data_IF_736722718630
#
_entry.id   IF_736722718630
#
_cell.length_a   1.000
_cell.length_b   1.000
_cell.length_c   1.000
_cell.angle_alpha   90.00
_cell.angle_beta   90.00
_cell.angle_gamma   90.00
#
_symmetry.space_group_name_H-M   'P 1'
#
loop_
_entity.id
_entity.type
_entity.pdbx_description
1 polymer ?
#
# COMPACT_ATOMS: atom_id res chain seq x y z
N UNK A 1 33.77 -67.47 41.67
CA UNK A 1 34.61 -66.70 41.08
C UNK A 1 34.18 -65.23 40.74
N UNK A 2 33.51 -64.03 41.20
CA UNK A 2 33.42 -62.69 41.47
C UNK A 2 33.66 -61.79 40.44
N UNK A 3 32.40 -61.33 40.11
CA UNK A 3 32.55 -60.03 39.86
C UNK A 3 33.33 -59.29 40.02
N UNK A 4 33.94 -58.14 39.44
CA UNK A 4 34.72 -56.59 40.04
C UNK A 4 33.84 -56.03 39.24
N UNK A 5 32.87 -55.01 39.91
CA UNK A 5 32.15 -53.70 39.49
C UNK A 5 33.04 -52.53 39.27
N UNK A 6 33.43 -51.90 38.11
CA UNK A 6 33.77 -50.55 38.28
C UNK A 6 32.44 -49.50 38.01
N UNK A 7 32.79 -49.15 39.16
CA UNK A 7 31.90 -47.95 39.14
C UNK A 7 32.07 -46.74 39.03
N UNK A 8 30.67 -45.60 38.65
CA UNK A 8 30.90 -44.55 37.62
C UNK A 8 31.34 -43.56 37.88
N UNK A 9 32.63 -42.88 37.35
CA UNK A 9 32.63 -41.88 37.17
C UNK A 9 31.58 -40.89 37.60
N UNK A 10 31.34 -39.98 38.63
CA UNK A 10 30.06 -39.41 38.99
C UNK A 10 31.15 -37.92 37.87
N UNK A 11 30.09 -37.70 36.61
CA UNK A 11 30.30 -36.44 36.19
C UNK A 11 28.98 -35.51 36.79
N UNK A 12 29.56 -34.35 37.49
CA UNK A 12 28.22 -33.56 38.39
C UNK A 12 27.43 -32.93 37.22
N UNK A 13 26.37 -33.20 37.90
CA UNK A 13 24.98 -32.33 36.90
C UNK A 13 24.82 -30.91 36.63
N UNK A 14 26.24 -30.32 36.69
CA UNK A 14 26.03 -28.93 36.15
C UNK A 14 26.66 -28.30 34.95
N UNK A 15 26.36 -28.98 33.99
CA UNK A 15 26.34 -28.58 32.58
C UNK A 15 24.36 -28.55 32.23
N UNK A 16 23.93 -27.46 32.74
CA UNK A 16 22.86 -27.17 32.30
C UNK A 16 23.00 -26.34 31.05
N UNK A 17 23.00 -26.77 30.01
CA UNK A 17 23.25 -26.04 28.88
C UNK A 17 23.30 -24.87 28.63
N UNK A 18 23.95 -23.69 28.69
CA UNK A 18 24.02 -22.23 28.60
C UNK A 18 23.25 -22.00 27.57
N UNK A 19 21.84 -21.53 27.77
CA UNK A 19 21.26 -21.46 26.50
C UNK A 19 21.68 -19.71 26.14
N UNK A 20 22.24 -19.76 25.21
CA UNK A 20 22.30 -18.40 24.66
C UNK A 20 21.50 -17.61 24.86
N UNK A 21 21.57 -16.07 25.62
CA UNK A 21 20.63 -14.82 25.57
C UNK A 21 20.54 -14.23 24.07
N UNK A 22 19.02 -14.23 24.03
CA UNK A 22 19.08 -13.19 22.85
C UNK A 22 19.31 -11.90 22.78
N UNK A 23 19.15 -10.87 24.60
CA UNK A 23 19.39 -9.62 23.91
C UNK A 23 18.38 -8.72 23.71
N UNK A 24 17.10 -8.99 23.68
CA UNK A 24 16.23 -8.40 22.65
C UNK A 24 15.38 -7.35 23.47
N UNK A 25 15.71 -6.06 23.17
CA UNK A 25 15.00 -4.95 23.61
C UNK A 25 13.46 -5.03 23.89
N UNK A 26 12.96 -4.66 24.73
CA UNK A 26 11.36 -5.03 25.50
C UNK A 26 10.64 -4.11 24.37
N UNK A 27 9.24 -4.18 24.68
CA UNK A 27 8.10 -3.75 23.94
C UNK A 27 7.90 -2.25 24.27
N UNK A 28 8.33 -1.48 23.09
CA UNK A 28 7.88 -0.49 23.35
C UNK A 28 6.64 0.04 23.67
N UNK A 29 5.64 -0.34 23.26
CA UNK A 29 4.42 -0.08 23.67
C UNK A 29 3.90 -1.21 24.95
N UNK A 30 3.48 -0.13 25.72
CA UNK A 30 2.86 -0.27 27.08
C UNK A 30 1.76 -1.22 27.01
N UNK A 31 1.16 -1.87 27.99
CA UNK A 31 -0.39 -1.84 27.53
C UNK A 31 -1.29 -1.53 27.95
N UNK A 32 -0.91 -0.83 29.06
CA UNK A 32 -1.85 0.01 29.33
C UNK A 32 -2.04 1.43 28.46
N UNK A 33 -0.89 1.89 27.83
CA UNK A 33 -1.59 2.49 26.83
C UNK A 33 -1.96 2.00 25.91
N UNK A 34 -1.54 1.16 24.93
CA UNK A 34 -2.94 -0.14 23.93
C UNK A 34 -3.78 0.27 24.41
N UNK A 35 -4.47 -0.23 25.68
CA UNK A 35 -5.84 -0.99 26.18
C UNK A 35 -6.26 1.24 26.62
N UNK A 36 -5.96 1.89 26.73
CA UNK A 36 -6.11 3.47 27.26
C UNK A 36 -6.90 3.70 26.06
N UNK A 37 -6.45 3.73 24.31
CA UNK A 37 -6.26 4.31 23.02
C UNK A 37 -7.87 4.87 23.41
N UNK A 38 -8.60 6.00 22.50
CA UNK A 38 -9.90 6.03 22.15
C UNK A 38 -10.27 6.56 20.96
N UNK A 39 -11.31 6.49 20.06
CA UNK A 39 -11.79 6.78 19.11
C UNK A 39 -12.61 7.38 19.14
N UNK A 40 -13.13 8.45 18.46
CA UNK A 40 -14.23 9.49 18.53
C UNK A 40 -14.81 8.70 17.15
N UNK A 41 -14.44 7.97 16.48
CA UNK A 41 -14.82 7.73 15.17
C UNK A 41 -15.29 6.70 15.07
N UNK A 42 -15.82 6.00 16.05
CA UNK A 42 -16.76 4.44 16.15
C UNK A 42 -17.92 4.78 15.86
N UNK A 43 -18.47 6.04 16.04
CA UNK A 43 -19.80 6.47 16.29
C UNK A 43 -20.61 6.29 15.14
N UNK A 44 -21.70 6.13 15.59
CA UNK A 44 -23.00 6.26 14.15
C UNK A 44 -23.32 7.63 13.24
N UNK A 45 -22.44 8.46 14.19
CA UNK A 45 -22.24 9.72 12.93
C UNK A 45 -21.55 9.89 12.14
N UNK A 46 -20.31 9.65 12.35
CA UNK A 46 -19.17 8.91 11.45
C UNK A 46 -19.82 8.17 10.27
N UNK A 47 -20.51 6.87 10.74
CA UNK A 47 -20.54 5.99 9.87
C UNK A 47 -22.00 6.47 8.52
N UNK A 48 -22.48 7.50 9.00
CA UNK A 48 -23.91 7.94 8.58
C UNK A 48 -23.21 8.87 7.56
N UNK A 49 -22.81 9.63 7.87
CA UNK A 49 -21.66 10.70 6.78
C UNK A 49 -20.88 9.82 6.00
N UNK A 50 -20.28 9.14 6.01
CA UNK A 50 -19.21 8.16 4.91
C UNK A 50 -20.19 7.62 4.06
N UNK A 51 -21.77 7.15 4.72
CA UNK A 51 -22.16 6.07 3.49
C UNK A 51 -23.01 7.38 2.55
N UNK A 52 -23.25 8.57 3.14
CA UNK A 52 -23.91 9.78 2.16
C UNK A 52 -22.53 10.32 1.59
N UNK A 53 -21.83 10.58 1.94
CA UNK A 53 -19.92 10.76 1.20
C UNK A 53 -19.80 9.48 0.08
N UNK A 54 -20.18 8.54 0.37
CA UNK A 54 -20.36 7.31 -0.86
C UNK A 54 -21.22 7.82 -1.93
N UNK A 55 -22.21 7.72 -1.55
CA UNK A 55 -23.45 8.20 -2.67
C UNK A 55 -22.67 9.03 -3.83
N UNK A 56 -22.36 10.25 -2.75
CA UNK A 56 -21.92 11.39 -3.53
C UNK A 56 -20.90 10.89 -4.78
N UNK A 57 -20.11 10.31 -3.97
CA UNK A 57 -18.91 9.97 -5.35
C UNK A 57 -19.09 9.28 -5.82
N UNK A 58 -20.43 7.90 -5.75
CA UNK A 58 -20.73 6.96 -6.58
C UNK A 58 -21.50 7.89 -7.83
N UNK A 59 -22.11 8.68 -7.46
CA UNK A 59 -22.53 9.17 -8.63
C UNK A 59 -21.36 9.94 -9.82
N UNK A 60 -20.04 10.89 -9.06
CA UNK A 60 -19.54 11.30 -9.85
C UNK A 60 -18.75 10.22 -10.71
N UNK A 61 -18.59 9.18 -10.14
CA UNK A 61 -18.08 7.85 -10.96
C UNK A 61 -18.96 7.50 -12.26
N UNK A 62 -20.68 7.33 -11.84
CA UNK A 62 -21.67 6.99 -12.92
C UNK A 62 -21.49 8.41 -13.88
N UNK A 63 -21.11 8.93 -14.89
CA UNK A 63 -21.38 9.71 -15.56
C UNK A 63 -21.04 9.52 -17.12
N UNK A 64 -21.50 9.45 -18.03
CA UNK A 64 -22.27 8.85 -19.69
C UNK A 64 -21.04 7.64 -20.01
N UNK A 65 -21.76 6.84 -20.68
CA UNK A 65 -21.46 5.51 -20.92
C UNK A 65 -20.95 5.13 -22.62
N UNK A 66 -20.79 6.62 -23.16
CA UNK A 66 -19.58 7.15 -24.18
C UNK A 66 -18.01 7.45 -24.45
N UNK A 67 -17.41 7.58 -23.57
CA UNK A 67 -15.84 7.68 -23.32
C UNK A 67 -15.40 8.06 -22.12
N UNK A 68 -14.46 6.80 -21.38
CA UNK A 68 -13.74 7.40 -20.26
C UNK A 68 -12.90 8.66 -20.79
N UNK A 69 -12.91 9.77 -19.56
CA UNK A 69 -11.97 10.73 -19.65
C UNK A 69 -10.77 10.28 -19.04
N UNK A 70 -9.86 11.22 -18.99
CA UNK A 70 -8.87 11.31 -18.68
C UNK A 70 -8.82 11.86 -16.72
N UNK A 71 -9.94 13.01 -16.67
CA UNK A 71 -10.08 13.54 -15.29
C UNK A 71 -10.90 12.02 -14.69
N UNK A 72 -11.83 11.03 -15.42
CA UNK A 72 -11.97 9.82 -14.47
C UNK A 72 -11.28 8.77 -14.31
N UNK A 73 -10.21 8.78 -15.39
CA UNK A 73 -8.82 7.82 -14.53
C UNK A 73 -8.31 8.81 -13.78
N UNK A 74 -7.88 9.81 -13.58
CA UNK A 74 -6.89 11.08 -12.38
C UNK A 74 -8.19 10.71 -11.23
N UNK A 75 -9.60 10.70 -11.10
CA UNK A 75 -10.09 10.33 -10.16
C UNK A 75 -10.29 8.58 -9.54
N UNK A 76 -9.94 7.92 -10.41
CA UNK A 76 -10.16 6.13 -9.87
C UNK A 76 -8.47 6.37 -9.33
N UNK A 77 -7.40 6.79 -9.91
CA UNK A 77 -5.93 6.89 -8.92
C UNK A 77 -6.46 7.44 -7.95
N UNK A 78 -6.82 8.61 -7.33
CA UNK A 78 -7.40 9.54 -6.74
C UNK A 78 -7.74 8.53 -5.73
N UNK A 79 -8.74 8.18 -5.75
CA UNK A 79 -9.36 6.69 -5.02
C UNK A 79 -8.75 5.81 -4.42
N UNK A 80 -7.59 4.71 -5.35
CA UNK A 80 -6.79 3.61 -5.06
C UNK A 80 -6.01 4.09 -4.32
N UNK A 81 -5.54 5.61 -4.54
CA UNK A 81 -4.01 5.76 -3.52
C UNK A 81 -4.95 6.45 -2.16
N UNK A 82 -5.85 7.18 -2.04
CA UNK A 82 -6.64 7.81 -1.00
C UNK A 82 -6.92 5.79 0.12
N UNK A 83 -7.11 4.91 -0.22
CA UNK A 83 -7.17 3.91 -0.01
C UNK A 83 -8.78 3.43 0.02
N UNK A 84 -9.51 3.92 -0.94
CA UNK A 84 -10.66 4.02 -0.85
C UNK A 84 -11.82 3.25 -2.10
N UNK A 85 -10.75 2.49 -2.76
CA UNK A 85 -10.80 1.61 -3.98
C UNK A 85 -12.45 0.57 -3.39
N UNK A 86 -11.88 -0.24 -1.92
CA UNK A 86 -12.34 -1.39 -1.93
C UNK A 86 -14.44 -1.13 -1.74
N UNK A 87 -14.46 0.39 -1.71
CA UNK A 87 -16.24 0.99 -1.71
C UNK A 87 -16.61 1.22 -2.87
N UNK A 88 -15.77 0.87 -3.83
CA UNK A 88 -15.88 1.04 -5.06
C UNK A 88 -15.53 0.37 -6.29
N UNK A 89 -15.55 -1.07 -5.59
CA UNK A 89 -14.86 -2.31 -6.89
C UNK A 89 -15.58 -2.10 -7.85
N UNK A 90 -17.39 -2.10 -7.85
CA UNK A 90 -18.00 -2.49 -9.12
C UNK A 90 -18.10 -1.35 -10.05
N UNK A 91 -17.69 -0.36 -9.67
CA UNK A 91 -17.62 0.99 -10.79
C UNK A 91 -16.32 1.14 -11.01
N UNK A 92 -15.01 0.91 -10.40
CA UNK A 92 -13.57 1.10 -10.83
C UNK A 92 -13.81 -0.22 -12.16
N UNK A 93 -14.15 -1.21 -11.56
CA UNK A 93 -14.18 -2.40 -12.72
C UNK A 93 -14.89 -2.49 -14.05
N UNK A 94 -16.12 -1.66 -13.60
CA UNK A 94 -17.08 -1.41 -15.07
C UNK A 94 -16.37 -0.65 -15.57
N UNK A 95 -15.79 0.78 -15.29
CA UNK A 95 -14.70 2.02 -15.51
C UNK A 95 -13.98 1.22 -16.52
N UNK A 96 -13.18 0.48 -15.86
CA UNK A 96 -11.79 -0.49 -16.32
C UNK A 96 -12.28 -1.25 -17.54
N UNK A 97 -13.67 -2.40 -17.84
CA UNK A 97 -13.82 -2.47 -18.63
C UNK A 97 -14.37 -1.90 -19.92
N UNK A 98 -15.00 -0.88 -19.35
CA UNK A 98 -15.48 0.16 -20.80
C UNK A 98 -14.23 0.72 -21.52
N UNK A 99 -13.29 1.06 -20.60
CA UNK A 99 -11.78 1.23 -21.21
C UNK A 99 -10.73 0.51 -21.57
N UNK A 100 -11.70 -1.15 -21.51
CA UNK A 100 -10.40 -1.47 -22.38
C UNK A 100 -10.70 -2.15 -23.66
N UNK A 101 -12.62 -1.93 -23.65
CA UNK A 101 -13.16 -2.39 -24.81
C UNK A 101 -12.75 -0.87 -25.81
N UNK A 102 -12.73 0.33 -25.55
CA UNK A 102 -12.39 1.11 -26.26
C UNK A 102 -10.97 1.19 -26.58
N UNK A 103 -9.81 0.73 -25.75
CA UNK A 103 -8.35 0.47 -26.16
C UNK A 103 -8.70 -0.33 -27.29
N UNK A 104 -9.38 -1.41 -27.27
CA UNK A 104 -9.45 -2.67 -28.43
C UNK A 104 -9.98 -2.05 -29.74
N UNK A 105 -11.11 -1.22 -29.98
CA UNK A 105 -11.91 -1.02 -30.96
C UNK A 105 -10.95 0.09 -31.75
N UNK A 106 -10.14 0.86 -30.76
CA UNK A 106 -9.67 2.62 -31.54
C UNK A 106 -8.21 2.08 -31.22
N UNK A 107 -7.71 1.76 -30.58
CA UNK A 107 -6.30 2.11 -30.15
C UNK A 107 -6.60 2.89 -28.83
N UNK A 108 -4.80 3.12 -28.41
CA UNK A 108 -4.75 4.33 -27.46
C UNK A 108 -4.87 5.75 -27.17
N UNK A 109 -5.33 6.62 -26.62
CA UNK A 109 -5.35 7.90 -26.72
C UNK A 109 -4.51 8.61 -26.82
N UNK A 110 -4.31 9.62 -28.92
CA UNK A 110 -3.72 9.80 -28.85
C UNK A 110 -3.17 11.14 -28.53
N UNK A 111 -1.56 11.52 -27.80
CA UNK A 111 -0.78 12.70 -27.73
C UNK A 111 -0.50 12.92 -26.06
N UNK A 112 -1.32 12.17 -25.53
CA UNK A 112 -0.96 12.63 -23.73
C UNK A 112 -0.25 11.30 -23.20
N UNK A 113 1.11 11.50 -22.81
CA UNK A 113 1.85 10.46 -21.85
C UNK A 113 1.35 9.98 -20.70
N UNK A 114 0.79 11.10 -20.04
CA UNK A 114 -0.01 11.02 -18.55
C UNK A 114 -0.95 9.85 -18.69
N UNK A 115 -2.08 10.18 -19.58
CA UNK A 115 -3.23 9.68 -19.85
C UNK A 115 -2.70 7.92 -20.26
N UNK A 116 -1.99 8.34 -20.89
CA UNK A 116 -1.61 6.68 -21.94
C UNK A 116 -1.12 5.76 -20.45
N UNK A 117 -0.61 6.11 -19.98
CA UNK A 117 0.26 5.55 -19.01
C UNK A 117 -0.49 4.98 -17.48
N UNK A 118 -1.49 6.00 -17.31
CA UNK A 118 -2.12 6.11 -16.18
C UNK A 118 -3.56 4.43 -16.76
N UNK A 119 -3.69 4.56 -18.14
CA UNK A 119 -4.57 3.46 -18.19
C UNK A 119 -3.89 2.48 -18.32
N UNK A 120 -2.29 2.50 -18.92
CA UNK A 120 -1.29 1.49 -18.64
C UNK A 120 -1.59 0.66 -17.33
N UNK A 121 -1.54 1.39 -16.63
CA UNK A 121 -1.24 1.59 -15.20
C UNK A 121 -2.36 0.86 -14.43
N UNK A 122 -3.51 1.20 -14.14
CA UNK A 122 -4.93 1.10 -13.71
C UNK A 122 -5.10 -0.67 -14.23
N UNK A 123 -4.92 -0.50 -15.68
CA UNK A 123 -5.62 -1.90 -16.28
C UNK A 123 -4.61 -2.73 -15.90
N UNK A 124 -3.04 -2.65 -15.78
CA UNK A 124 -2.45 -3.84 -15.35
C UNK A 124 -2.45 -3.84 -14.07
N UNK A 125 -2.97 -3.02 -12.73
CA UNK A 125 -3.00 -3.61 -11.57
C UNK A 125 -4.55 -4.23 -11.23
N UNK A 126 -5.18 -4.54 -12.41
CA UNK A 126 -6.46 -4.89 -11.80
C UNK A 126 -6.66 -6.02 -13.22
N UNK A 127 -5.12 -6.50 -12.81
CA UNK A 127 -4.94 -7.74 -14.40
C UNK A 127 -5.60 -8.05 -15.54
N UNK A 128 -6.14 -6.82 -16.21
CA UNK A 128 -6.21 -6.33 -17.81
C UNK A 128 -4.49 -6.65 -18.18
N UNK A 129 -4.24 -7.29 -19.64
CA UNK A 129 -2.87 -7.23 -20.29
C UNK A 129 -2.88 -6.02 -21.03
N UNK A 130 -2.08 -5.24 -20.95
CA UNK A 130 -1.78 -4.37 -21.82
C UNK A 130 -0.51 -4.59 -22.38
N UNK A 131 -0.04 -4.48 -23.99
CA UNK A 131 1.29 -4.49 -24.29
C UNK A 131 2.27 -3.33 -24.18
N UNK A 132 3.15 -3.53 -23.99
CA UNK A 132 4.43 -2.31 -23.65
C UNK A 132 4.18 -1.17 -24.93
N UNK A 133 3.82 -1.91 -25.83
CA UNK A 133 4.06 -1.52 -27.43
C UNK A 133 3.05 -0.25 -27.51
N UNK A 134 1.94 -0.02 -26.25
CA UNK A 134 1.50 1.64 -25.93
C UNK A 134 2.41 2.74 -25.84
N UNK A 135 3.48 2.20 -25.44
CA UNK A 135 4.36 3.49 -25.50
C UNK A 135 5.66 3.92 -26.85
N UNK A 136 4.97 3.20 -27.85
CA UNK A 136 5.93 3.16 -28.91
C UNK A 136 6.00 4.75 -29.82
N UNK A 137 5.04 5.19 -29.39
CA UNK A 137 4.55 6.96 -29.98
C UNK A 137 5.20 7.75 -29.19
N UNK A 138 5.74 7.11 -27.84
CA UNK A 138 6.28 8.27 -26.87
C UNK A 138 8.19 8.19 -26.99
N UNK A 139 8.48 7.01 -28.60
CA UNK A 139 9.88 6.66 -28.49
C UNK A 139 10.62 7.20 -30.12
N UNK A 140 11.85 7.44 -30.47
CA UNK A 140 12.46 7.66 -31.71
C UNK A 140 12.50 6.72 -32.00
N UNK A 141 12.99 6.96 -33.22
CA UNK A 141 13.61 6.12 -34.50
C UNK A 141 14.48 4.71 -34.34
N UNK A 142 15.43 5.11 -33.02
CA UNK A 142 16.35 4.38 -32.59
C UNK A 142 15.73 3.67 -31.55
N UNK A 143 14.65 3.58 -30.94
CA UNK A 143 14.36 2.94 -29.60
C UNK A 143 14.53 3.75 -28.22
N UNK A 144 14.51 4.86 -28.02
CA UNK A 144 14.54 6.01 -26.53
C UNK A 144 13.55 6.55 -26.47
N UNK A 145 13.31 6.73 -25.94
CA UNK A 145 12.04 7.96 -25.08
C UNK A 145 12.14 9.36 -25.63
N UNK A 146 11.29 10.21 -26.11
CA UNK A 146 11.60 11.25 -26.66
C UNK A 146 12.21 12.13 -25.59
N UNK A 147 13.30 13.14 -26.18
CA UNK A 147 13.82 14.09 -25.14
C UNK A 147 13.12 15.11 -24.59
N UNK A 148 11.72 15.67 -25.51
CA UNK A 148 10.94 16.23 -25.43
C UNK A 148 9.78 16.16 -24.42
N UNK A 149 9.48 14.86 -23.92
CA UNK A 149 8.91 14.12 -22.75
C UNK A 149 9.73 14.84 -21.04
N UNK A 150 10.69 15.23 -21.79
CA UNK A 150 11.46 15.83 -20.06
C UNK A 150 10.64 16.72 -19.19
N UNK A 151 9.77 17.57 -20.29
CA UNK A 151 9.36 19.04 -19.91
C UNK A 151 7.75 18.46 -19.19
N UNK A 152 7.14 17.39 -20.03
CA UNK A 152 6.19 16.48 -18.61
C UNK A 152 6.52 16.03 -17.51
N UNK A 153 6.28 17.07 -16.21
CA UNK A 153 6.74 16.60 -15.07
C UNK A 153 5.39 15.49 -14.66
N UNK A 154 4.49 15.29 -14.88
CA UNK A 154 3.44 14.61 -14.41
C UNK A 154 3.48 13.55 -15.70
N UNK A 155 3.49 13.44 -17.11
CA UNK A 155 3.77 12.34 -17.75
C UNK A 155 4.45 11.21 -17.14
N UNK A 156 6.28 12.16 -17.08
CA UNK A 156 7.35 11.46 -15.98
C UNK A 156 7.23 10.68 -14.76
N UNK A 157 6.32 11.36 -13.75
CA UNK A 157 5.94 10.72 -12.84
C UNK A 157 5.15 9.22 -13.50
N UNK A 158 4.30 9.50 -13.83
CA UNK A 158 3.46 8.46 -14.19
C UNK A 158 3.60 7.27 -14.62
N UNK A 159 4.75 7.79 -15.82
CA UNK A 159 5.67 6.46 -16.67
C UNK A 159 6.51 5.54 -15.47
N UNK A 160 7.56 6.24 -14.93
CA UNK A 160 8.41 6.02 -13.60
C UNK A 160 7.33 4.82 -12.72
N UNK A 161 6.26 5.62 -12.46
CA UNK A 161 5.65 4.28 -11.23
C UNK A 161 4.72 3.26 -12.45
N UNK A 162 4.22 3.42 -13.51
CA UNK A 162 4.15 2.44 -14.65
C UNK A 162 4.66 1.10 -15.00
N UNK A 163 6.06 1.68 -14.97
CA UNK A 163 7.38 0.80 -15.28
C UNK A 163 7.89 -0.31 -14.27
N UNK A 164 7.07 -0.37 -13.42
CA UNK A 164 7.50 -1.15 -12.25
C UNK A 164 6.23 -2.34 -12.60
N UNK A 165 5.64 -2.07 -13.41
CA UNK A 165 4.61 -2.81 -13.39
C UNK A 165 5.10 -3.69 -14.64
N UNK A 166 6.32 -3.82 -15.37
CA UNK A 166 7.22 -4.99 -16.00
C UNK A 166 6.95 -6.14 -16.15
N UNK A 167 6.50 -6.71 -17.03
CA UNK A 167 6.95 -7.80 -17.08
C UNK A 167 8.04 -8.60 -17.62
N UNK A 168 8.67 -10.09 -17.14
CA UNK A 168 10.24 -10.53 -18.18
C UNK A 168 10.10 -10.52 -19.62
N UNK A 169 10.87 -9.85 -20.09
CA UNK A 169 11.25 -9.78 -21.44
C UNK A 169 11.17 -8.33 -22.19
N UNK A 170 9.98 -7.97 -20.89
CA UNK A 170 9.40 -6.04 -21.07
C UNK A 170 10.62 -4.77 -20.90
N UNK A 171 11.64 -4.91 -22.45
CA UNK A 171 12.98 -4.39 -22.65
C UNK A 171 12.71 -2.33 -22.39
N UNK A 172 11.43 -2.39 -22.99
CA UNK A 172 10.95 -1.19 -23.26
C UNK A 172 10.81 -0.14 -22.11
N UNK A 173 10.39 -1.36 -20.64
CA UNK A 173 9.68 -0.51 -19.66
C UNK A 173 10.49 -0.65 -18.60
N UNK A 174 12.19 -1.30 -19.17
CA UNK A 174 13.24 -1.16 -18.08
C UNK A 174 13.55 -0.07 -18.78
N UNK A 175 13.65 0.47 -20.12
CA UNK A 175 14.51 1.64 -20.54
C UNK A 175 13.84 2.66 -19.81
N UNK A 176 12.33 2.32 -19.92
CA UNK A 176 11.63 3.54 -18.72
C UNK A 176 12.23 4.36 -17.61
N UNK A 177 11.69 2.88 -17.03
CA UNK A 177 12.67 3.08 -15.43
C UNK A 177 14.04 3.81 -15.84
N UNK A 178 14.63 3.76 -16.49
CA UNK A 178 16.32 4.17 -16.32
C UNK A 178 15.95 5.25 -16.74
N UNK A 179 15.48 5.58 -17.72
CA UNK A 179 15.32 7.27 -18.41
C UNK A 179 14.60 8.37 -17.55
N UNK A 180 13.46 7.81 -16.76
CA UNK A 180 12.69 8.56 -16.20
C UNK A 180 13.90 8.92 -14.36
N UNK A 181 14.21 7.65 -13.53
CA UNK A 181 14.87 7.62 -13.16
C UNK A 181 16.60 8.93 -12.66
N UNK A 182 16.80 9.20 -14.19
CA UNK A 182 17.60 9.85 -14.43
C UNK A 182 17.09 11.54 -14.67
N UNK A 183 15.97 11.70 -15.68
CA UNK A 183 15.30 12.74 -15.69
C UNK A 183 14.84 13.22 -14.62
N UNK A 184 14.10 12.46 -13.69
CA UNK A 184 13.47 12.98 -11.90
C UNK A 184 14.75 13.38 -11.02
N UNK A 185 16.00 13.09 -11.18
CA UNK A 185 17.14 13.16 -10.55
C UNK A 185 17.51 14.60 -10.72
N UNK A 186 17.93 14.88 -12.73
CA UNK A 186 18.00 15.99 -12.94
C UNK A 186 17.18 17.09 -12.39
N UNK A 187 15.67 16.80 -12.78
CA UNK A 187 14.54 18.11 -12.37
C UNK A 187 14.63 18.71 -10.87
N UNK A 188 15.14 18.08 -10.36
CA UNK A 188 15.31 18.87 -8.79
C UNK A 188 15.24 20.25 -8.41
N UNK A 189 16.06 21.01 -9.12
CA UNK A 189 16.04 22.32 -8.82
C UNK A 189 15.13 23.42 -9.38
N UNK A 190 14.21 23.28 -10.04
CA UNK A 190 13.33 24.04 -10.75
C UNK A 190 12.17 23.67 -10.92
N UNK A 191 11.88 22.45 -10.07
CA UNK A 191 10.15 22.22 -10.11
C UNK A 191 9.29 22.58 -8.68
N UNK A 192 8.26 22.48 -8.65
CA UNK A 192 7.34 22.62 -7.99
C UNK A 192 7.38 21.60 -6.73
N UNK A 193 7.40 22.41 -5.44
CA UNK A 193 7.86 21.85 -4.16
C UNK A 193 6.84 20.37 -4.10
N UNK A 194 5.67 21.00 -4.43
CA UNK A 194 4.66 19.79 -4.41
C UNK A 194 5.11 18.24 -5.51
N UNK A 195 5.78 18.44 -6.93
CA UNK A 195 5.97 17.49 -7.32
C UNK A 195 7.48 17.16 -6.98
N UNK A 196 8.52 17.60 -6.19
CA UNK A 196 9.56 17.40 -5.95
C UNK A 196 9.39 16.36 -4.31
N UNK A 197 8.21 16.24 -3.88
CA UNK A 197 7.94 15.81 -2.18
C UNK A 197 7.42 14.06 -3.20
N UNK A 198 6.81 14.53 -4.79
CA UNK A 198 6.33 13.42 -5.25
C UNK A 198 7.02 12.02 -5.86
N UNK A 199 7.80 12.93 -6.43
CA UNK A 199 9.09 12.08 -7.00
C UNK A 199 10.44 11.70 -5.98
N UNK A 200 10.38 12.43 -4.96
CA UNK A 200 11.46 11.80 -3.70
C UNK A 200 10.93 10.28 -2.87
N UNK A 201 9.20 10.49 -2.63
CA UNK A 201 8.76 9.46 -2.23
C UNK A 201 8.59 8.26 -3.87
N UNK A 202 8.01 8.93 -4.80
CA UNK A 202 8.32 7.62 -5.98
C UNK A 202 10.18 6.98 -6.04
N UNK A 203 10.76 7.70 -6.01
CA UNK A 203 12.30 7.37 -6.14
C UNK A 203 12.62 6.36 -4.76
N UNK A 204 11.76 6.60 -3.77
CA UNK A 204 12.58 5.57 -2.64
C UNK A 204 11.57 4.21 -2.83
N UNK A 205 10.72 4.73 -3.32
CA UNK A 205 9.62 2.78 -3.13
C UNK A 205 8.64 3.36 -4.32
N UNK A 206 8.52 2.60 -5.30
CA UNK A 206 7.97 2.59 -6.83
C UNK A 206 6.18 2.59 -5.78
N UNK A 207 5.27 3.13 -5.97
CA UNK A 207 3.65 3.08 -5.79
C UNK A 207 3.46 1.62 -5.74
N UNK A 208 3.39 0.59 -6.39
CA UNK A 208 3.05 -0.50 -6.54
C UNK A 208 3.75 -2.04 -5.34
N UNK A 209 4.68 -1.12 -4.82
CA UNK A 209 5.47 -1.91 -4.03
C UNK A 209 5.36 -1.38 -2.55
N UNK A 210 4.44 -0.30 -2.03
CA UNK A 210 3.94 0.44 -0.60
C UNK A 210 2.80 -0.38 -0.39
N UNK A 211 2.73 -0.61 0.76
CA UNK A 211 1.53 -0.90 1.47
C UNK A 211 0.43 0.26 1.40
N UNK A 212 -0.32 -0.26 0.72
CA UNK A 212 -1.27 0.48 0.48
C UNK A 212 -1.79 1.54 1.57
N UNK A 213 -1.92 1.02 2.69
CA UNK A 213 -2.62 2.06 3.54
C UNK A 213 -1.69 3.06 4.21
N UNK A 214 -0.69 2.67 4.48
CA UNK A 214 0.26 4.14 4.39
C UNK A 214 0.69 4.95 3.30
N UNK A 215 0.55 3.96 2.33
CA UNK A 215 0.30 5.50 1.12
C UNK A 215 -0.95 6.41 1.25
N UNK A 216 -2.02 5.60 1.57
CA UNK A 216 -3.51 5.99 1.71
C UNK A 216 -3.44 7.95 3.20
N UNK A 217 -2.27 7.24 4.13
CA UNK A 217 -2.07 8.51 5.12
C UNK A 217 -1.33 9.32 4.35
N UNK A 218 -0.37 8.97 3.36
CA UNK A 218 0.62 9.76 3.15
C UNK A 218 -0.14 10.50 1.81
N UNK A 219 -0.69 10.01 1.12
CA UNK A 219 -1.42 10.82 0.06
C UNK A 219 -2.51 11.58 0.61
N UNK A 220 -3.05 11.34 1.11
CA UNK A 220 -4.30 12.00 1.97
C UNK A 220 -3.96 13.60 1.97
N UNK A 221 -2.48 13.32 2.64
CA UNK A 221 -2.17 14.81 3.25
C UNK A 221 -1.16 15.66 1.30
N UNK A 222 -0.93 14.68 0.63
CA UNK A 222 -0.71 15.52 -0.73
C UNK A 222 -1.99 16.06 -1.59
N UNK A 223 -2.95 15.46 -1.84
CA UNK A 223 -4.03 15.28 -2.05
C UNK A 223 -4.94 16.89 -1.47
N UNK A 224 -4.52 16.68 -0.14
CA UNK A 224 -5.28 18.37 0.40
C UNK A 224 -4.18 19.25 -0.13
N UNK A 225 -3.16 18.93 -0.88
CA UNK A 225 -2.49 20.33 -0.85
C UNK A 225 -2.70 20.68 -2.41
N UNK A 226 -3.24 19.82 -3.09
CA UNK A 226 -3.60 19.84 -4.52
C UNK A 226 -4.41 21.44 -4.81
N UNK A 227 -4.14 21.86 -5.95
CA UNK A 227 -5.16 23.11 -6.42
C UNK A 227 -6.62 22.97 -6.81
N UNK A 228 -6.86 22.09 -7.64
CA UNK A 228 -7.70 21.54 -7.64
C UNK A 228 -8.23 20.11 -7.00
N UNK A 229 -8.76 20.65 -5.70
CA UNK A 229 -9.54 19.10 -4.98
C UNK A 229 -10.28 19.29 -5.01
N UNK A 230 -11.13 17.89 -4.79
CA UNK A 230 -12.28 17.72 -5.15
C UNK A 230 -12.37 17.04 -3.12
N UNK A 231 -13.48 18.35 -2.06
CA UNK A 231 -13.73 18.02 -1.06
C UNK A 231 -14.24 17.19 -0.53
N UNK A 232 -15.25 16.64 -1.48
CA UNK A 232 -16.24 15.58 -1.12
C UNK A 232 -15.09 13.75 -0.76
N UNK A 233 -14.77 14.06 -1.75
CA UNK A 233 -13.35 13.51 -1.85
C UNK A 233 -12.42 13.00 -0.56
N UNK A 234 -11.86 14.46 -0.22
CA UNK A 234 -10.99 14.71 1.08
C UNK A 234 -11.44 13.96 2.56
N UNK A 235 -12.87 14.77 2.25
CA UNK A 235 -13.65 14.62 3.25
C UNK A 235 -14.36 12.82 4.14
N UNK A 236 -14.08 12.51 2.42
CA UNK A 236 -14.42 11.14 2.53
C UNK A 236 -13.40 9.75 2.94
N UNK A 237 -11.75 10.46 2.62
CA UNK A 237 -10.98 9.49 2.50
C UNK A 237 -10.64 9.95 4.75
N UNK A 238 -10.79 10.92 4.49
CA UNK A 238 -10.10 11.23 6.38
C UNK A 238 -11.15 10.57 7.13
N UNK A 239 -12.39 10.58 6.67
CA UNK A 239 -13.34 9.70 7.73
C UNK A 239 -12.94 8.32 7.88
N UNK A 240 -12.87 7.68 6.07
CA UNK A 240 -12.78 6.34 6.56
C UNK A 240 -11.18 6.25 7.06
N UNK A 241 -10.62 7.02 6.69
CA UNK A 241 -9.10 6.68 6.79
C UNK A 241 -9.34 6.45 8.58
N UNK A 242 -9.84 7.62 9.61
CA UNK A 242 -9.97 7.29 11.14
C UNK A 242 -10.59 6.48 11.23
N UNK A 243 -12.25 6.40 10.68
CA UNK A 243 -13.03 4.91 10.84
C UNK A 243 -12.46 3.72 10.95
N UNK A 244 -11.38 3.29 9.87
CA UNK A 244 -10.72 2.15 9.77
C UNK A 244 -10.10 1.94 10.67
N UNK A 245 -9.10 3.15 11.32
CA UNK A 245 -8.05 3.26 12.28
C UNK A 245 -8.59 2.79 13.69
N UNK A 246 -10.08 3.31 14.33
CA UNK A 246 -10.64 3.16 15.47
C UNK A 246 -11.10 1.55 15.31
N UNK A 247 -11.65 0.78 13.83
CA UNK A 247 -11.59 -0.83 14.15
C UNK A 247 -10.26 -1.38 14.09
N UNK A 248 -9.09 -0.92 13.62
CA UNK A 248 -8.06 -1.47 13.94
C UNK A 248 -7.38 -0.90 15.41
N UNK A 249 -7.65 -0.13 16.05
CA UNK A 249 -7.23 -0.18 17.80
C UNK A 249 -8.38 -0.76 18.49
N UNK A 250 -9.38 -1.13 17.81
CA UNK A 250 -10.27 -2.01 19.00
C UNK A 250 -9.61 -3.58 18.78
N UNK A 251 -9.38 -3.99 16.98
CA UNK A 251 -8.80 -5.11 17.22
C UNK A 251 -7.44 -5.60 17.95
N UNK A 252 -6.04 -4.45 17.74
CA UNK A 252 -5.38 -4.94 18.59
C UNK A 252 -5.73 -4.50 20.30
N UNK A 253 -6.70 -4.19 20.32
CA UNK A 253 -6.54 -4.38 21.99
C UNK A 253 -6.79 -5.52 22.72
N UNK A 254 -7.39 -6.27 21.50
CA UNK A 254 -8.59 -7.84 21.82
C UNK A 254 -7.19 -8.46 21.45
N UNK A 255 -6.22 -8.23 20.49
CA UNK A 255 -5.09 -9.19 20.33
C UNK A 255 -3.91 -8.71 21.20
N UNK A 256 -3.91 -7.39 22.12
CA UNK A 256 -2.70 -7.23 23.25
C UNK A 256 -3.28 -8.28 24.61
N UNK A 257 -5.06 -8.18 24.77
CA UNK A 257 -5.60 -8.84 26.19
C UNK A 257 -5.07 -10.33 25.68
N UNK A 258 -5.53 -11.30 24.82
CA UNK A 258 -5.16 -12.03 24.28
C UNK A 258 -3.61 -12.41 24.86
N UNK A 259 -2.98 -11.38 23.69
CA UNK A 259 -0.90 -12.31 23.91
C UNK A 259 -0.99 -11.74 25.65
N UNK A 260 -1.18 -10.98 26.45
CA UNK A 260 -1.07 -10.89 27.79
C UNK A 260 -1.47 -12.31 28.97
N UNK A 261 -2.58 -12.74 28.65
CA UNK A 261 -3.75 -13.77 29.02
C UNK A 261 -2.73 -15.19 28.88
N UNK A 262 -2.54 -15.20 27.59
CA UNK A 262 -1.20 -16.66 27.23
C UNK A 262 0.18 -16.64 28.01
N UNK A 263 0.57 -15.18 28.67
CA UNK A 263 1.78 -15.13 29.46
C UNK A 263 2.75 -15.14 28.89
N UNK A 264 2.59 -15.59 27.37
CA UNK A 264 4.00 -15.50 26.62
C UNK A 264 4.85 -15.02 26.93
N UNK A 265 4.60 -13.76 27.16
CA UNK A 265 5.94 -12.84 27.63
C UNK A 265 7.17 -13.32 29.45
N UNK A 266 6.05 -13.96 30.00
CA UNK A 266 6.82 -14.31 30.88
C UNK A 266 7.61 -15.83 30.75
N UNK A 267 6.49 -16.42 29.96
CA UNK A 267 7.06 -18.33 29.70
C UNK A 267 8.42 -17.59 29.04
N UNK A 268 8.71 -17.20 27.71
CA UNK A 268 9.35 -17.27 27.07
C UNK A 268 10.12 -16.13 26.73
N UNK A 269 10.48 -15.75 27.57
CA UNK A 269 12.01 -14.85 27.82
C UNK A 269 12.93 -14.13 26.83
N UNK A 270 13.04 -15.58 26.09
CA UNK A 270 14.18 -15.34 24.99
C UNK A 270 13.66 -15.38 23.59
N UNK A 271 12.12 -15.10 23.60
CA UNK A 271 11.69 -14.62 22.37
C UNK A 271 11.04 -12.95 22.10
N UNK A 272 11.28 -12.79 21.00
CA UNK A 272 10.77 -10.79 20.93
C UNK A 272 9.58 -10.82 21.17
N UNK A 273 9.29 -9.98 22.05
CA UNK A 273 8.02 -9.35 22.30
C UNK A 273 7.39 -7.83 21.15
N UNK A 274 6.80 -8.53 20.28
CA UNK A 274 6.78 -7.75 19.10
C UNK A 274 5.48 -7.53 18.72
N UNK A 275 4.27 -7.87 19.74
CA UNK A 275 2.36 -7.98 19.12
C UNK A 275 2.17 -6.71 18.31
N UNK A 276 2.40 -5.15 18.70
CA UNK A 276 1.81 -4.52 17.75
C UNK A 276 2.37 -4.38 16.55
N UNK A 277 3.90 -4.44 16.35
CA UNK A 277 4.49 -4.76 14.99
C UNK A 277 3.65 -5.99 14.29
N UNK A 278 3.87 -7.13 15.02
CA UNK A 278 3.14 -8.30 14.05
C UNK A 278 1.47 -7.90 13.68
N UNK A 279 0.76 -7.44 14.46
CA UNK A 279 -0.48 -6.27 14.11
C UNK A 279 -0.19 -5.84 13.05
N UNK A 280 0.50 -4.61 12.74
CA UNK A 280 0.95 -3.54 11.97
C UNK A 280 1.42 -4.40 10.53
N UNK A 281 1.76 -5.39 10.61
CA UNK A 281 1.95 -6.34 9.59
C UNK A 281 0.83 -7.31 8.65
N UNK A 282 0.04 -7.43 9.90
CA UNK A 282 -0.97 -8.26 9.43
C UNK A 282 -2.07 -7.00 8.95
N UNK A 283 -1.89 -5.67 9.16
CA UNK A 283 -2.84 -4.45 8.59
C UNK A 283 -2.18 -4.43 7.44
N UNK A 284 -0.80 -4.16 7.16
CA UNK A 284 -0.42 -4.22 6.05
C UNK A 284 -0.52 -5.14 4.43
N UNK A 285 -0.78 -6.47 5.04
CA UNK A 285 -1.45 -7.24 4.14
C UNK A 285 -2.72 -7.11 3.57
N UNK A 286 -3.61 -6.62 4.84
CA UNK A 286 -5.29 -6.42 4.74
C UNK A 286 -5.46 -5.48 5.61
N UNK A 287 -6.18 -4.71 5.47
CA UNK A 287 -6.36 -3.34 5.90
C UNK A 287 -8.35 -2.98 6.01
N UNK A 288 -8.57 -4.11 5.08
CA UNK A 288 -10.35 -3.40 5.06
C UNK A 288 -10.90 -3.87 6.13
N UNK A 289 -12.37 -3.15 6.82
CA UNK A 289 -12.72 -3.60 8.07
C UNK A 289 -13.02 -4.59 8.16
N UNK A 290 -13.80 -5.14 7.27
CA UNK A 290 -14.28 -6.72 6.87
C UNK A 290 -13.42 -7.82 7.34
N UNK A 291 -12.32 -7.52 7.36
CA UNK A 291 -10.83 -8.78 7.17
C UNK A 291 -10.23 -8.80 8.79
N UNK A 292 -11.19 -8.04 9.65
CA UNK A 292 -10.84 -8.19 10.96
C UNK A 292 -10.59 -9.55 11.69
N UNK A 293 -11.12 -10.85 11.41
CA UNK A 293 -10.94 -11.51 11.86
C UNK A 293 -9.73 -12.49 11.34
N UNK A 294 -9.46 -12.24 9.52
CA UNK A 294 -8.00 -12.92 9.20
C UNK A 294 -6.96 -11.69 9.83
N UNK A 295 -7.29 -10.02 10.21
CA UNK A 295 -5.79 -9.54 10.89
C UNK A 295 -5.76 -10.27 12.01
N UNK A 296 -6.92 -10.46 12.80
CA UNK A 296 -6.21 -10.85 14.44
C UNK A 296 -5.72 -12.12 14.13
N UNK A 297 -5.96 -13.26 13.29
CA UNK A 297 -5.45 -14.39 13.00
C UNK A 297 -4.07 -14.30 12.73
N UNK A 298 -3.55 -13.80 11.27
CA UNK A 298 -2.69 -13.38 11.05
C UNK A 298 -1.34 -12.70 12.46
N UNK A 299 -1.59 -11.96 12.70
CA UNK A 299 -1.09 -11.36 14.00
C UNK A 299 -0.65 -12.21 15.26
N UNK A 300 -1.45 -13.58 15.42
CA UNK A 300 -0.88 -14.52 15.98
C UNK A 300 0.31 -15.74 15.35
N UNK A 301 -0.31 -15.89 14.09
CA UNK A 301 1.47 -16.51 13.71
C UNK A 301 1.93 -16.12 13.14
N UNK A 302 1.85 -14.96 13.05
CA UNK A 302 3.37 -13.60 12.93
C UNK A 302 3.95 -13.81 13.99
N UNK A 303 3.26 -13.21 14.86
CA UNK A 303 4.33 -13.46 16.52
C UNK A 303 4.92 -14.40 16.62
N UNK A 304 6.48 -14.36 16.71
CA UNK A 304 6.90 -15.66 16.92
C UNK A 304 7.05 -16.47 18.08
N UNK A 305 6.23 -17.63 18.15
CA UNK A 305 6.07 -18.29 19.45
C UNK A 305 7.29 -19.66 19.53
N UNK A 306 8.32 -19.40 18.65
CA UNK A 306 9.20 -20.39 18.33
C UNK A 306 10.77 -20.35 19.11
#
# INVERSE_FOLDING_TARGET
MDNIIATPKHVSSDDAQKRRTANYNPNIWDYDFVQSIRSEFAGDTCKRRVENLKEDVRHMLIINNEMITLAQLDFIDDLQRLGLEYHFEMEITGALDALKSVINNSGIMDSDVHATTLCFRLLRQHGYFVSQDVFNSFMDEAGNFLTSLSQDVKGILSLYKASHLALEGENMMDKAKAFYSRTLKDLKENTDPYFVEQFSHALEVPSHWRVQWWEARWYTNIYERREHINPILLELAKLNFNMVQATHQGELKEIYRWWKNEGIAEKLSFARHRIVECFLWAVGIVFEPQYGYLRKWLTKILNPNR
#
